data_IF_905930468813
#
_entry.id   IF_905930468813
#
_cell.length_a   1.000
_cell.length_b   1.000
_cell.length_c   1.000
_cell.angle_alpha   90.00
_cell.angle_beta   90.00
_cell.angle_gamma   90.00
#
_symmetry.space_group_name_H-M   'P 1'
#
loop_
_entity.id
_entity.type
_entity.pdbx_description
1 polymer ?
#
# COMPACT_ATOMS: atom_id res chain seq x y z
N UNK A 1 -37.29 67.45 -27.52
CA UNK A 1 -35.90 66.81 -28.04
C UNK A 1 -34.94 66.16 -26.73
N UNK A 2 -35.35 64.77 -26.64
CA UNK A 2 -34.55 64.28 -25.33
C UNK A 2 -33.30 64.13 -25.54
N UNK A 3 -32.29 64.29 -24.51
CA UNK A 3 -30.72 64.09 -24.72
C UNK A 3 -30.84 62.81 -23.78
N UNK A 4 -30.50 61.68 -24.60
CA UNK A 4 -29.97 60.17 -23.95
C UNK A 4 -28.92 60.51 -22.72
N UNK A 5 -28.57 60.16 -22.19
CA UNK A 5 -27.73 59.97 -20.72
C UNK A 5 -27.26 58.53 -21.04
N UNK A 6 -25.66 58.69 -21.90
CA UNK A 6 -24.44 57.74 -21.73
C UNK A 6 -24.55 57.62 -20.69
N UNK A 7 -24.50 56.61 -19.75
CA UNK A 7 -23.91 55.82 -18.88
C UNK A 7 -22.61 55.25 -19.21
N UNK A 8 -21.75 55.95 -19.15
CA UNK A 8 -20.01 55.48 -19.47
C UNK A 8 -19.39 54.61 -18.46
N UNK A 9 -20.30 52.88 -18.59
CA UNK A 9 -19.31 52.36 -18.24
C UNK A 9 -17.95 52.04 -17.96
N UNK A 10 -17.37 52.34 -17.53
CA UNK A 10 -15.69 52.02 -17.18
C UNK A 10 -15.67 50.56 -17.19
N UNK A 11 -15.29 49.74 -17.74
CA UNK A 11 -15.00 48.15 -17.92
C UNK A 11 -13.56 48.62 -16.55
N UNK A 12 -13.34 47.81 -15.39
CA UNK A 12 -12.52 47.50 -14.91
C UNK A 12 -11.63 46.97 -15.40
N UNK A 13 -10.08 47.52 -15.66
CA UNK A 13 -8.81 47.45 -16.08
C UNK A 13 -8.43 46.13 -14.92
N UNK A 14 -8.80 44.82 -15.67
CA UNK A 14 -8.17 43.92 -14.95
C UNK A 14 -6.18 43.93 -15.02
N UNK A 15 -5.59 44.13 -14.23
CA UNK A 15 -4.08 44.05 -14.43
C UNK A 15 -3.92 43.13 -13.54
N UNK A 16 -2.83 42.04 -14.53
CA UNK A 16 -2.69 40.58 -14.65
C UNK A 16 -1.51 40.69 -13.83
N UNK A 17 -0.67 41.89 -13.52
CA UNK A 17 0.71 42.26 -13.29
C UNK A 17 1.20 43.63 -12.30
N UNK A 18 1.67 43.55 -10.83
CA UNK A 18 1.80 44.53 -9.58
C UNK A 18 2.98 44.32 -9.23
N UNK A 19 4.14 45.47 -9.44
CA UNK A 19 5.31 45.16 -9.50
C UNK A 19 5.55 45.08 -7.38
N UNK A 20 5.57 44.27 -7.19
CA UNK A 20 5.81 44.04 -5.00
C UNK A 20 7.68 43.83 -4.90
N UNK A 21 7.78 44.80 -3.52
CA UNK A 21 8.78 44.05 -2.77
C UNK A 21 8.93 43.11 -2.44
N UNK A 22 9.72 41.94 -2.77
CA UNK A 22 9.55 40.67 -2.17
C UNK A 22 11.07 40.42 -0.96
N UNK A 23 10.40 39.52 0.05
CA UNK A 23 12.58 39.21 0.85
C UNK A 23 12.59 37.88 -0.03
N UNK A 24 13.56 38.05 -0.42
CA UNK A 24 14.82 37.08 -1.12
C UNK A 24 15.43 36.31 0.02
N UNK A 25 16.20 35.27 -0.35
CA UNK A 25 17.48 34.79 0.57
C UNK A 25 18.46 35.76 -0.29
N UNK A 26 19.52 36.14 0.92
CA UNK A 26 20.78 36.45 0.85
C UNK A 26 21.73 35.11 0.33
N UNK A 27 23.01 35.68 -0.55
CA UNK A 27 23.61 34.40 -0.99
C UNK A 27 24.32 33.02 0.09
N UNK A 28 24.42 33.61 1.32
CA UNK A 28 24.22 32.81 2.24
C UNK A 28 23.07 31.64 2.63
N UNK A 29 21.75 32.65 2.67
CA UNK A 29 20.72 32.42 3.07
C UNK A 29 20.31 31.00 1.41
N UNK A 30 20.78 30.80 0.06
CA UNK A 30 20.66 30.33 -0.67
C UNK A 30 21.53 29.13 -0.10
N UNK A 31 22.51 29.68 -0.29
CA UNK A 31 23.79 28.06 0.83
C UNK A 31 23.40 27.10 1.52
N UNK A 32 22.70 27.75 2.28
CA UNK A 32 21.74 26.80 3.76
C UNK A 32 20.74 26.23 2.92
N UNK A 33 19.59 26.80 2.47
CA UNK A 33 18.55 26.35 1.96
C UNK A 33 18.92 24.90 1.05
N UNK A 34 20.02 25.28 -0.02
CA UNK A 34 20.64 24.66 -0.75
C UNK A 34 21.13 23.50 0.16
N UNK A 35 22.00 23.26 0.86
CA UNK A 35 22.40 22.42 2.14
C UNK A 35 21.28 21.61 2.38
N UNK A 36 20.72 22.21 3.30
CA UNK A 36 19.25 21.80 3.97
C UNK A 36 18.41 21.27 3.07
N UNK A 37 17.88 21.70 1.75
CA UNK A 37 17.22 20.59 0.82
C UNK A 37 18.23 19.18 0.49
N UNK A 38 19.46 19.54 -0.15
CA UNK A 38 20.22 18.79 -0.22
C UNK A 38 20.25 16.98 0.64
N UNK A 39 20.63 17.91 1.83
CA UNK A 39 20.43 16.65 3.35
C UNK A 39 18.68 16.33 3.36
N UNK A 40 17.64 16.95 3.23
CA UNK A 40 16.49 16.68 3.39
C UNK A 40 16.19 14.91 2.28
N UNK A 41 16.65 15.34 1.18
CA UNK A 41 16.33 14.95 0.00
C UNK A 41 17.08 13.19 0.26
N UNK A 42 18.34 13.96 1.11
CA UNK A 42 19.38 12.67 0.73
C UNK A 42 18.71 11.71 2.17
N UNK A 43 18.24 12.39 3.38
CA UNK A 43 17.66 11.64 4.16
C UNK A 43 16.75 10.96 3.94
N UNK A 44 15.25 11.34 3.01
CA UNK A 44 14.21 10.68 2.22
C UNK A 44 14.66 9.65 1.54
N UNK A 45 15.64 9.92 0.69
CA UNK A 45 16.13 8.75 -0.51
C UNK A 45 16.39 7.48 0.26
N UNK A 46 17.31 7.42 1.39
CA UNK A 46 17.88 6.82 1.99
C UNK A 46 16.71 5.81 3.42
N UNK A 47 15.85 6.41 4.02
CA UNK A 47 15.25 6.08 4.66
C UNK A 47 13.46 5.88 4.48
N UNK A 48 13.14 6.33 2.95
CA UNK A 48 12.05 6.03 2.23
C UNK A 48 11.80 4.22 2.00
N UNK A 49 12.50 3.08 1.79
CA UNK A 49 12.20 2.49 1.40
C UNK A 49 12.10 1.61 2.64
N UNK A 50 13.19 1.37 3.88
CA UNK A 50 13.10 0.83 4.94
C UNK A 50 11.72 1.00 5.31
N UNK A 51 11.70 2.46 5.47
CA UNK A 51 10.30 2.71 6.48
C UNK A 51 8.84 2.15 5.92
N UNK A 52 8.74 1.55 4.84
CA UNK A 52 7.67 1.31 3.80
C UNK A 52 7.90 -0.09 3.57
N UNK A 53 9.30 -0.68 3.27
CA UNK A 53 8.99 -2.36 3.77
C UNK A 53 9.26 -2.47 4.99
N UNK A 54 8.70 -2.45 5.78
CA UNK A 54 8.72 -2.78 7.33
C UNK A 54 8.34 -4.38 7.39
N UNK A 55 9.06 -5.34 8.99
CA UNK A 55 8.66 -6.43 8.65
C UNK A 55 8.67 -6.55 10.06
N UNK A 56 7.84 -6.65 10.48
CA UNK A 56 7.46 -7.05 12.46
C UNK A 56 6.49 -8.07 12.77
N UNK A 57 6.97 -9.39 12.51
CA UNK A 57 6.22 -10.40 12.59
C UNK A 57 6.03 -11.04 14.03
N UNK A 58 4.59 -11.76 13.92
CA UNK A 58 4.53 -11.71 15.72
C UNK A 58 5.11 -13.48 15.31
N UNK A 59 5.89 -14.03 16.33
CA UNK A 59 6.64 -15.09 16.50
C UNK A 59 5.59 -16.47 15.98
N UNK A 60 4.58 -16.32 16.94
CA UNK A 60 3.68 -17.32 17.28
C UNK A 60 2.61 -16.73 16.69
N UNK A 61 2.26 -16.04 15.55
CA UNK A 61 0.98 -16.00 15.22
C UNK A 61 0.39 -17.35 14.13
N UNK A 62 -1.19 -17.33 14.43
CA UNK A 62 -2.32 -18.33 14.39
C UNK A 62 -2.40 -18.76 12.77
N UNK A 63 -2.18 -17.50 12.28
CA UNK A 63 -2.38 -17.80 10.55
C UNK A 63 -1.74 -16.68 9.78
N UNK A 64 -1.19 -17.27 8.85
CA UNK A 64 -0.08 -16.22 7.48
C UNK A 64 -1.41 -15.61 6.66
N UNK A 65 -1.42 -14.22 6.63
CA UNK A 65 -2.31 -13.59 5.25
C UNK A 65 -1.67 -13.39 4.29
N UNK A 66 -1.85 -13.77 3.23
CA UNK A 66 -0.98 -13.54 1.92
C UNK A 66 -1.89 -12.73 0.74
N UNK A 67 -1.25 -11.38 0.52
CA UNK A 67 -1.84 -11.00 -0.76
C UNK A 67 -1.87 -11.44 -2.21
N UNK A 68 -2.94 -11.79 -2.33
CA UNK A 68 -3.00 -12.71 -3.56
C UNK A 68 -2.39 -12.35 -4.85
N UNK A 69 -2.06 -10.87 -5.36
CA UNK A 69 -1.83 -10.22 -6.36
C UNK A 69 -0.59 -10.20 -6.28
N UNK A 70 0.64 -10.37 -5.15
CA UNK A 70 2.12 -10.57 -5.01
C UNK A 70 2.71 -11.51 -6.30
N UNK A 71 3.78 -11.10 -6.45
CA UNK A 71 4.46 -11.92 -7.29
C UNK A 71 4.76 -13.76 -7.01
N UNK A 72 5.33 -14.23 -8.24
CA UNK A 72 5.90 -15.68 -7.87
C UNK A 72 7.08 -15.83 -6.50
N UNK A 73 7.68 -15.24 -6.83
CA UNK A 73 8.90 -15.23 -6.08
C UNK A 73 8.81 -14.44 -4.53
N UNK A 74 7.53 -13.87 -4.19
CA UNK A 74 7.01 -13.41 -3.10
C UNK A 74 6.30 -14.56 -2.59
N UNK A 75 5.60 -15.65 -3.56
CA UNK A 75 4.78 -16.63 -2.99
C UNK A 75 5.41 -17.36 -2.46
N UNK A 76 6.56 -17.90 -3.08
CA UNK A 76 7.99 -18.39 -2.77
C UNK A 76 8.46 -18.25 -1.61
N UNK A 77 8.83 -16.83 -1.01
CA UNK A 77 8.90 -16.42 0.11
C UNK A 77 8.33 -16.88 1.28
N UNK A 78 6.90 -16.54 0.81
CA UNK A 78 5.61 -16.79 2.05
C UNK A 78 5.09 -18.44 2.24
N UNK A 79 5.65 -19.27 1.16
CA UNK A 79 5.86 -20.80 1.22
C UNK A 79 7.01 -20.88 2.33
N UNK A 80 8.21 -20.72 2.01
CA UNK A 80 9.03 -21.03 3.06
C UNK A 80 8.74 -20.28 4.20
N UNK A 81 8.17 -18.92 4.85
CA UNK A 81 7.32 -18.41 5.93
C UNK A 81 6.76 -19.25 6.57
N UNK A 82 5.93 -20.17 5.62
CA UNK A 82 5.00 -20.69 6.52
C UNK A 82 5.36 -22.25 6.86
N UNK A 83 6.26 -22.57 6.14
CA UNK A 83 7.31 -24.03 6.14
C UNK A 83 8.10 -23.83 7.58
N UNK A 84 8.51 -22.82 7.84
CA UNK A 84 9.34 -22.76 9.27
C UNK A 84 8.78 -21.69 10.34
N UNK A 85 7.51 -21.53 9.96
CA UNK A 85 6.72 -20.48 11.50
C UNK A 85 5.63 -21.87 12.10
N UNK A 86 5.21 -21.03 12.90
CA UNK A 86 4.10 -21.83 13.70
C UNK A 86 2.68 -22.02 13.12
N UNK A 87 2.41 -21.97 12.17
CA UNK A 87 1.04 -21.36 11.18
C UNK A 87 -0.02 -22.34 11.14
N UNK A 88 -1.24 -22.43 12.06
CA UNK A 88 -1.89 -23.86 11.71
C UNK A 88 -2.12 -23.48 10.57
N UNK A 89 -2.65 -22.58 9.25
CA UNK A 89 -3.40 -22.35 8.19
C UNK A 89 -2.97 -21.07 7.11
N UNK A 90 -3.15 -20.79 5.77
CA UNK A 90 -3.12 -20.10 5.30
C UNK A 90 -4.48 -18.85 4.52
N UNK A 91 -4.27 -17.84 5.16
CA UNK A 91 -5.41 -17.11 4.26
C UNK A 91 -4.75 -16.56 2.83
N UNK A 92 -5.15 -16.84 1.41
CA UNK A 92 -4.83 -16.09 0.38
C UNK A 92 -5.92 -14.88 0.12
N UNK A 93 -5.82 -13.67 0.27
CA UNK A 93 -6.74 -12.72 -0.20
C UNK A 93 -6.77 -12.27 -1.84
N UNK A 94 -7.84 -11.77 -1.90
CA UNK A 94 -7.59 -11.06 -3.76
C UNK A 94 -8.66 -10.81 -4.01
N UNK A 95 -8.93 -9.75 -5.30
CA UNK A 95 -9.95 -9.46 -5.99
C UNK A 95 -10.15 -10.42 -7.10
N UNK A 96 -10.95 -9.75 -7.91
CA UNK A 96 -11.16 -10.42 -9.13
C UNK A 96 -9.83 -10.17 -10.04
N UNK A 97 -9.27 -11.02 -11.10
CA UNK A 97 -8.19 -10.59 -11.78
C UNK A 97 -8.93 -9.43 -13.01
N UNK A 98 -8.64 -8.41 -12.96
CA UNK A 98 -8.97 -7.28 -14.25
C UNK A 98 -8.53 -7.95 -15.66
N UNK A 99 -7.26 -7.83 -16.11
CA UNK A 99 -6.72 -8.34 -17.30
C UNK A 99 -6.86 -9.95 -17.47
N UNK A 100 -6.90 -10.42 -18.79
CA UNK A 100 -6.97 -11.89 -18.68
C UNK A 100 -8.41 -12.60 -17.89
N UNK A 101 -8.68 -11.88 -17.92
CA UNK A 101 -10.02 -12.55 -17.30
C UNK A 101 -11.08 -13.83 -17.87
N UNK A 102 -11.15 -13.38 -18.93
CA UNK A 102 -11.97 -14.27 -20.15
C UNK A 102 -11.11 -15.50 -20.38
N UNK A 103 -9.63 -15.51 -20.13
CA UNK A 103 -9.13 -16.64 -20.69
C UNK A 103 -8.64 -17.49 -19.54
N UNK A 104 -8.52 -16.98 -18.30
CA UNK A 104 -7.97 -17.25 -17.14
C UNK A 104 -8.64 -18.78 -16.53
N UNK A 105 -7.60 -19.72 -16.41
CA UNK A 105 -8.46 -20.82 -15.03
C UNK A 105 -8.90 -20.14 -13.92
N UNK A 106 -8.28 -19.15 -12.81
CA UNK A 106 -8.54 -18.91 -11.87
C UNK A 106 -9.69 -17.54 -12.03
N UNK A 107 -10.15 -16.93 -10.97
CA UNK A 107 -10.94 -16.04 -11.75
C UNK A 107 -10.53 -14.51 -10.30
N UNK A 108 -10.30 -15.18 -9.56
CA UNK A 108 -9.40 -13.88 -8.46
C UNK A 108 -7.93 -14.24 -8.08
N UNK A 109 -7.66 -13.01 -7.58
CA UNK A 109 -6.23 -13.24 -6.97
C UNK A 109 -5.76 -14.03 -6.13
N UNK A 110 -6.91 -14.09 -5.09
CA UNK A 110 -6.73 -15.33 -3.94
C UNK A 110 -7.10 -16.66 -4.41
N UNK A 111 -7.40 -17.40 -5.58
CA UNK A 111 -7.26 -18.62 -5.83
C UNK A 111 -6.19 -18.67 -6.55
N UNK A 112 -5.68 -18.12 -7.31
CA UNK A 112 -4.43 -17.87 -8.47
C UNK A 112 -3.41 -18.38 -6.94
N UNK A 113 -3.48 -17.22 -6.04
CA UNK A 113 -2.37 -17.71 -4.83
C UNK A 113 -1.95 -18.76 -3.94
N UNK A 114 -3.38 -19.35 -3.47
CA UNK A 114 -3.84 -20.37 -2.82
C UNK A 114 -3.05 -21.89 -3.90
N UNK A 115 -3.47 -21.71 -5.18
CA UNK A 115 -3.14 -22.66 -6.25
C UNK A 115 -1.77 -22.84 -6.32
N UNK A 116 -0.85 -21.74 -6.28
CA UNK A 116 0.08 -21.29 -6.96
C UNK A 116 1.36 -22.17 -5.28
N UNK A 117 0.28 -21.86 -3.84
CA UNK A 117 1.05 -21.89 -2.97
C UNK A 117 1.12 -23.60 -2.66
N UNK A 118 0.18 -24.29 -3.42
CA UNK A 118 -0.52 -25.15 -3.40
C UNK A 118 1.19 -26.09 -4.13
N UNK A 119 0.98 -25.37 -5.90
CA UNK A 119 2.07 -26.16 -6.13
C UNK A 119 3.22 -26.09 -5.63
N UNK A 120 3.59 -25.42 -4.86
CA UNK A 120 5.16 -24.87 -4.18
C UNK A 120 5.33 -25.99 -2.80
N UNK A 121 4.20 -27.03 -2.51
CA UNK A 121 4.42 -27.78 -1.42
C UNK A 121 3.64 -27.59 0.00
N UNK A 122 2.68 -26.33 -0.37
CA UNK A 122 1.64 -26.30 0.64
C UNK A 122 0.56 -27.33 0.95
N UNK A 123 0.26 -27.96 2.01
CA UNK A 123 -0.79 -28.87 2.12
C UNK A 123 -2.14 -27.86 1.45
N UNK A 124 -3.44 -28.56 0.93
CA UNK A 124 -4.13 -28.09 0.04
C UNK A 124 -5.22 -27.67 1.31
N UNK A 125 -5.66 -28.29 2.56
CA UNK A 125 -5.94 -28.35 3.65
C UNK A 125 -5.45 -26.88 4.26
N UNK A 126 -4.75 -26.97 4.92
CA UNK A 126 -3.73 -25.66 4.72
C UNK A 126 -4.32 -23.97 4.70
N UNK A 127 -4.77 -24.48 2.77
CA UNK A 127 -5.01 -23.19 2.45
C UNK A 127 -6.47 -22.56 1.98
N UNK A 128 -6.89 -21.63 2.52
CA UNK A 128 -8.33 -20.77 2.45
C UNK A 128 -8.20 -19.47 1.31
N UNK A 129 -8.47 -19.38 0.20
CA UNK A 129 -8.74 -18.67 -0.50
C UNK A 129 -10.52 -17.55 -0.32
N UNK A 130 -9.58 -16.71 -0.21
CA UNK A 130 -10.71 -15.01 0.18
C UNK A 130 -10.74 -14.56 -0.54
N UNK A 131 -11.92 -14.64 -1.91
CA UNK A 131 -11.96 -13.50 -2.82
C UNK A 131 -13.15 -12.29 -2.53
N UNK A 132 -12.57 -11.20 -2.43
CA UNK A 132 -12.61 -9.74 -2.03
C UNK A 132 -13.67 -9.56 -2.94
N UNK A 133 -14.51 -8.10 -2.53
CA UNK A 133 -15.32 -7.26 -3.25
C UNK A 133 -14.36 -6.86 -4.37
N UNK A 134 -15.01 -6.35 -5.60
CA UNK A 134 -14.18 -5.33 -6.61
C UNK A 134 -14.54 -3.84 -5.98
N UNK A 135 -13.84 -3.25 -5.11
CA UNK A 135 -14.01 -2.20 -5.02
C UNK A 135 -13.04 -0.87 -5.78
N UNK A 136 -13.46 0.56 -6.12
CA UNK A 136 -12.63 0.84 -6.98
C UNK A 136 -11.95 2.02 -5.47
N UNK A 137 -11.95 1.92 -4.42
CA UNK A 137 -11.35 2.60 -3.38
C UNK A 137 -11.13 1.63 -2.01
N UNK A 138 -10.20 1.72 -1.73
CA UNK A 138 -10.30 1.03 -0.32
C UNK A 138 -10.05 -0.53 -0.41
N UNK A 139 -9.07 -0.54 -1.42
CA UNK A 139 -8.96 -2.53 -1.64
C UNK A 139 -8.48 -2.84 -0.43
N UNK A 140 -7.34 -2.56 -0.34
CA UNK A 140 -6.43 -3.44 1.28
C UNK A 140 -7.45 -3.60 2.02
N UNK A 141 -8.22 -2.39 2.52
CA UNK A 141 -9.18 -2.81 3.81
C UNK A 141 -10.55 -3.55 3.36
N UNK A 142 -11.26 -3.38 2.26
CA UNK A 142 -12.09 -4.07 1.54
C UNK A 142 -11.73 -5.80 1.89
N UNK A 143 -10.32 -5.82 1.50
CA UNK A 143 -9.62 -7.46 1.70
C UNK A 143 -9.75 -7.51 3.26
N UNK A 144 -9.12 -7.05 4.12
CA UNK A 144 -9.19 -7.16 5.13
C UNK A 144 -10.51 -7.42 6.28
N UNK A 145 -11.61 -6.55 5.89
CA UNK A 145 -12.92 -7.11 5.74
C UNK A 145 -13.26 -8.55 5.81
N UNK A 146 -13.19 -8.72 4.40
CA UNK A 146 -13.46 -9.83 4.21
C UNK A 146 -12.87 -10.79 4.34
N UNK A 147 -11.69 -10.66 4.98
CA UNK A 147 -10.48 -11.89 5.78
C UNK A 147 -11.49 -12.11 7.05
N UNK A 148 -11.78 -10.48 8.15
CA UNK A 148 -12.26 -10.53 9.55
C UNK A 148 -14.01 -11.14 9.75
N UNK A 149 -14.31 -10.76 8.27
CA UNK A 149 -16.35 -11.11 8.21
C UNK A 149 -16.27 -13.25 8.33
N UNK A 150 -14.62 -13.44 7.19
CA UNK A 150 -14.65 -15.33 7.14
C UNK A 150 -14.39 -15.45 8.47
N UNK A 151 -13.56 -15.27 9.66
CA UNK A 151 -13.03 -15.25 10.22
C UNK A 151 -14.11 -15.75 11.14
N UNK A 152 -14.59 -14.54 11.24
CA UNK A 152 -16.14 -14.12 12.50
C UNK A 152 -17.30 -15.84 12.56
N UNK A 153 -17.58 -15.92 10.71
CA UNK A 153 -18.85 -16.48 9.80
C UNK A 153 -18.23 -18.09 10.49
N UNK A 154 -17.06 -17.95 10.40
CA UNK A 154 -16.50 -19.90 10.45
C UNK A 154 -16.50 -19.81 11.82
N UNK A 155 -16.26 -18.99 13.16
CA UNK A 155 -15.95 -19.41 14.10
C UNK A 155 -14.68 -20.07 14.68
N UNK A 156 -13.41 -19.51 13.79
CA UNK A 156 -12.21 -19.78 13.74
C UNK A 156 -11.63 -18.73 14.76
N UNK A 157 -11.17 -20.22 15.81
CA UNK A 157 -10.17 -19.12 17.04
C UNK A 157 -8.79 -18.62 16.23
N UNK A 158 -8.81 -17.51 16.17
CA UNK A 158 -8.02 -17.24 15.21
C UNK A 158 -7.64 -15.15 16.58
N UNK A 159 -6.12 -15.48 17.21
CA UNK A 159 -6.09 -14.41 18.04
C UNK A 159 -4.46 -13.24 17.39
N UNK A 160 -4.09 -13.89 16.55
CA UNK A 160 -3.39 -13.32 15.98
C UNK A 160 -3.01 -13.66 14.33
N UNK A 161 -2.34 -12.93 13.76
CA UNK A 161 -2.31 -13.07 12.24
C UNK A 161 -1.04 -12.28 11.72
N UNK A 162 0.31 -12.70 11.07
CA UNK A 162 0.71 -11.95 10.39
C UNK A 162 0.25 -11.85 8.76
N UNK A 163 0.42 -10.50 8.32
CA UNK A 163 0.44 -10.29 6.85
C UNK A 163 1.83 -10.35 6.15
N UNK A 164 1.25 -11.11 5.19
CA UNK A 164 2.61 -11.14 4.06
C UNK A 164 2.32 -10.60 2.66
N UNK A 165 3.10 -9.52 2.51
CA UNK A 165 3.01 -8.66 0.79
C UNK A 165 3.97 -8.53 0.70
N UNK A 166 3.77 -7.64 -0.82
CA UNK A 166 5.47 -7.34 -1.22
C UNK A 166 6.11 -5.80 -0.54
N UNK A 167 7.31 -6.09 -0.59
CA UNK A 167 8.08 -4.73 -0.15
C UNK A 167 7.33 -3.39 0.43
N UNK A 168 7.86 -2.54 -0.14
CA UNK A 168 6.96 -1.01 0.21
C UNK A 168 5.13 -0.61 0.49
N UNK A 169 4.52 -1.35 0.13
CA UNK A 169 3.27 -1.87 0.24
C UNK A 169 2.64 -2.66 1.71
N UNK A 170 4.14 -3.19 2.34
CA UNK A 170 4.01 -3.63 3.59
C UNK A 170 3.17 -2.87 4.94
N UNK A 171 4.36 -1.28 4.96
CA UNK A 171 3.15 -0.06 5.85
C UNK A 171 1.99 -0.15 5.91
N UNK A 172 1.73 0.15 4.66
CA UNK A 172 -0.04 0.72 4.25
C UNK A 172 -1.01 -0.64 5.02
N UNK A 173 -0.44 -1.51 4.85
CA UNK A 173 -0.94 -2.99 4.75
C UNK A 173 -1.41 -2.95 6.27
N UNK A 174 -0.35 -2.68 7.02
CA UNK A 174 0.02 -3.25 8.60
C UNK A 174 -0.78 -2.51 9.26
N UNK A 175 -0.85 -0.68 8.56
CA UNK A 175 -1.79 0.18 9.58
C UNK A 175 -3.19 -0.57 9.10
N UNK A 176 -3.58 -0.49 7.93
CA UNK A 176 -5.38 -0.89 7.57
C UNK A 176 -5.66 -2.43 8.74
N UNK A 177 -4.71 -3.38 8.61
CA UNK A 177 -5.27 -4.31 9.28
C UNK A 177 -5.10 -4.41 10.37
N UNK A 178 -4.31 -3.88 11.23
CA UNK A 178 -4.31 -3.18 12.72
C UNK A 178 -5.55 -2.85 13.02
N UNK A 179 -5.66 -1.44 12.58
CA UNK A 179 -6.83 -0.48 12.59
C UNK A 179 -8.57 -1.25 12.41
N UNK A 180 -8.60 -2.60 11.83
CA UNK A 180 -9.87 -3.29 11.39
C UNK A 180 -9.58 -4.80 12.22
N UNK A 181 -8.59 -5.20 13.24
CA UNK A 181 -8.44 -6.14 13.38
C UNK A 181 -8.50 -5.83 15.05
N UNK A 182 -7.83 -4.48 15.46
CA UNK A 182 -7.82 -4.24 16.62
C UNK A 182 -9.49 -4.58 17.39
N UNK A 183 -9.62 -4.48 18.91
CA UNK A 183 -9.01 -5.21 19.95
C UNK A 183 -8.25 -6.51 19.59
N UNK A 184 -9.54 -7.05 19.15
CA UNK A 184 -9.34 -8.53 18.98
C UNK A 184 -8.38 -9.50 18.45
N UNK A 185 -7.90 -9.41 17.78
CA UNK A 185 -6.53 -9.98 16.68
C UNK A 185 -5.46 -9.47 16.13
N UNK A 186 -4.49 -9.40 17.17
CA UNK A 186 -2.83 -9.17 16.93
C UNK A 186 -2.92 -9.14 15.63
N UNK A 187 -2.11 -8.29 14.86
CA UNK A 187 -1.89 -8.21 13.47
C UNK A 187 0.21 -8.07 12.94
N UNK A 188 0.92 -8.69 12.75
CA UNK A 188 2.49 -8.56 12.61
C UNK A 188 2.12 -8.34 10.75
N UNK A 189 3.56 -8.16 10.48
CA UNK A 189 3.69 -7.94 8.93
C UNK A 189 5.24 -8.15 8.72
N UNK A 190 5.15 -9.00 7.26
CA UNK A 190 6.03 -9.29 6.42
C UNK A 190 6.03 -9.00 5.23
N UNK A 191 7.49 -8.23 5.00
CA UNK A 191 7.29 -7.62 3.46
C UNK A 191 8.77 -8.56 2.97
N UNK A 192 8.08 -9.39 1.59
CA UNK A 192 8.40 -10.24 0.56
C UNK A 192 9.98 -9.03 0.08
N UNK A 193 11.25 -9.28 -0.28
CA UNK A 193 12.29 -9.08 -0.46
C UNK A 193 11.84 -8.66 -2.31
N UNK A 194 11.57 -7.86 -2.63
CA UNK A 194 11.79 -7.82 -4.08
C UNK A 194 12.81 -8.22 -5.05
N UNK A 195 12.24 -8.76 -6.20
CA UNK A 195 13.47 -9.09 -7.23
C UNK A 195 13.22 -8.12 -8.76
N UNK A 196 12.53 -7.28 -8.62
CA UNK A 196 12.29 -6.05 -9.36
C UNK A 196 13.69 -5.03 -9.76
N UNK A 197 13.99 -4.55 -8.46
CA UNK A 197 14.77 -3.91 -8.23
C UNK A 197 15.57 -3.73 -7.30
N UNK A 198 16.89 -2.69 -6.75
CA UNK A 198 17.62 -2.85 -5.83
C UNK A 198 17.36 -1.79 -4.89
N UNK A 199 16.68 -2.52 -3.90
CA UNK A 199 15.65 -1.72 -2.27
C UNK A 199 16.74 -0.64 -1.94
N UNK A 200 17.87 -0.76 -1.97
CA UNK A 200 18.99 0.49 -1.57
C UNK A 200 19.60 1.79 -2.43
N UNK A 201 18.92 1.11 -3.91
CA UNK A 201 19.01 2.26 -4.77
C UNK A 201 17.77 2.08 -5.75
N UNK A 202 16.69 2.13 -5.20
CA UNK A 202 15.02 2.13 -5.34
C UNK A 202 15.21 3.31 -6.76
N UNK A 203 15.66 4.57 -6.27
CA UNK A 203 15.74 5.24 -7.41
C UNK A 203 16.55 5.26 -8.66
N UNK A 204 16.93 4.72 -8.42
CA UNK A 204 18.16 4.52 -10.26
C UNK A 204 16.83 3.25 -11.37
N UNK A 205 15.57 3.15 -10.38
CA UNK A 205 14.55 2.30 -12.15
C UNK A 205 13.95 2.42 -11.61
N UNK A 206 12.86 3.08 -12.72
CA UNK A 206 11.40 3.51 -12.66
C UNK A 206 10.69 2.49 -11.64
N UNK A 207 10.50 0.90 -11.70
CA UNK A 207 9.98 0.66 -10.55
C UNK A 207 10.01 0.88 -8.96
N UNK A 208 11.11 0.53 -8.70
CA UNK A 208 11.49 1.25 -7.56
C UNK A 208 10.70 2.55 -7.49
N UNK A 209 11.12 3.61 -8.38
CA UNK A 209 10.53 4.92 -8.09
C UNK A 209 9.10 4.56 -7.82
N UNK A 210 8.43 4.65 -9.03
CA UNK A 210 7.07 3.95 -9.59
C UNK A 210 6.30 3.86 -7.61
N UNK A 211 6.70 1.90 -7.46
CA UNK A 211 6.67 1.50 -5.73
C UNK A 211 6.77 2.57 -4.76
N UNK A 212 8.07 2.86 -4.36
CA UNK A 212 8.48 3.72 -2.78
C UNK A 212 7.58 4.80 -3.26
N UNK A 213 7.48 5.82 -4.29
CA UNK A 213 6.55 6.89 -4.31
C UNK A 213 5.23 6.89 -3.85
N UNK A 214 4.57 6.20 -4.49
CA UNK A 214 3.19 5.98 -4.66
C UNK A 214 3.04 5.21 -3.47
N UNK A 215 3.93 4.27 -2.93
CA UNK A 215 3.05 3.76 -1.25
C UNK A 215 3.47 4.44 -0.15
N UNK A 216 4.00 5.09 -0.66
CA UNK A 216 4.71 6.70 0.23
C UNK A 216 3.66 7.79 0.33
N UNK A 217 3.04 7.94 -1.23
CA UNK A 217 1.45 8.69 -1.08
C UNK A 217 0.10 7.58 -0.34
N UNK A 218 0.32 7.04 -0.65
CA UNK A 218 -0.67 5.75 -0.27
C UNK A 218 -0.98 5.76 1.12
N UNK A 219 0.07 5.40 1.80
CA UNK A 219 0.11 5.37 3.13
C UNK A 219 0.28 7.04 3.33
N UNK A 220 0.20 7.71 3.47
CA UNK A 220 0.04 9.31 4.14
C UNK A 220 -1.43 8.91 3.54
N UNK A 221 -1.94 8.80 2.36
CA UNK A 221 -3.58 8.81 2.53
C UNK A 221 -4.21 8.04 3.44
N UNK A 222 -4.08 6.86 3.09
CA UNK A 222 -3.55 6.00 4.51
C UNK A 222 -3.88 6.09 6.17
N UNK A 223 -3.25 7.38 6.17
CA UNK A 223 -3.40 7.80 7.26
C UNK A 223 -4.21 8.79 7.80
N UNK A 224 -4.35 9.53 6.94
CA UNK A 224 -5.34 10.56 7.20
C UNK A 224 -6.68 10.37 6.90
N UNK A 225 -7.11 9.82 5.87
CA UNK A 225 -8.46 9.95 4.91
C UNK A 225 -9.69 8.75 5.59
N UNK A 226 -10.44 9.27 6.05
CA UNK A 226 -11.53 8.12 6.77
C UNK A 226 -11.49 6.86 5.52
N UNK A 227 -11.53 5.64 6.34
CA UNK A 227 -11.75 4.27 5.61
C UNK A 227 -13.10 3.72 5.85
N UNK A 228 -13.48 4.17 6.71
CA UNK A 228 -15.19 3.75 7.15
C UNK A 228 -15.96 3.27 5.89
N UNK A 229 -16.29 1.89 5.18
CA UNK A 229 -16.85 1.36 4.29
C UNK A 229 -18.25 1.67 5.19
#
# INVERSE_FOLDING_TARGET
MQRKNQHDHKVPEIRLIKRQEIWTLTAQGWVIFLAASASSIFFVINNLYPFLAITSPIKSADALVIDGWISDYALEQAAAEFKTGSYRQIFTIGAKIGQGFYLAEYKNFAEIAATTLSKLGIPKEKLIAISTPDVVKDRTNASAIALLQHISETNLQIESINVFTTDAHARRSWLIFKNIFAPKIKVGIISAKTQNYDCKKWWNSSEGVRVVISEAIAYIYARFVNWKL
#
